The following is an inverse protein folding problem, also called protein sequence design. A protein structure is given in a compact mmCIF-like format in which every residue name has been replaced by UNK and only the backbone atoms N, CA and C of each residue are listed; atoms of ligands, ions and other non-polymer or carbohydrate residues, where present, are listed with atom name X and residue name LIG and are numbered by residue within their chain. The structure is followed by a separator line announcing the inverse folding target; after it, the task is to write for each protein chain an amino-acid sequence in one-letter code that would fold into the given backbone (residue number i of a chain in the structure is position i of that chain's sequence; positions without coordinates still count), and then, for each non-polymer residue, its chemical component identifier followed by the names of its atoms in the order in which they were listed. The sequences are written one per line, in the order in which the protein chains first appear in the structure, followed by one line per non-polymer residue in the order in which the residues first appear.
data_IF_331273031082
#
_entry.id   IF_331273031082
#
_cell.length_a   1.000
_cell.length_b   1.000
_cell.length_c   1.000
_cell.angle_alpha   90.00
_cell.angle_beta   90.00
_cell.angle_gamma   90.00
#
_symmetry.space_group_name_H-M   'P 1'
#
loop_
_entity.id
_entity.type
_entity.pdbx_description
1 polymer ?
#
# COMPACT_ATOMS: atom_id res chain seq x y z
N UNK A 1 13.15 -17.84 9.20
CA UNK A 1 14.66 -17.24 10.22
C UNK A 1 14.05 -16.32 11.54
N UNK A 2 15.28 -16.07 11.89
CA UNK A 2 14.41 -15.16 13.25
C UNK A 2 14.79 -13.64 12.16
N UNK A 3 13.36 -12.81 12.27
CA UNK A 3 13.52 -11.46 11.68
C UNK A 3 14.77 -10.52 12.02
N UNK A 4 15.46 -9.83 11.15
CA UNK A 4 16.53 -9.10 11.78
C UNK A 4 15.81 -7.55 12.24
N UNK A 5 15.68 -7.42 13.37
CA UNK A 5 15.25 -6.55 13.96
C UNK A 5 16.02 -4.87 13.93
N UNK A 6 15.83 -3.99 13.49
CA UNK A 6 16.88 -2.97 13.61
C UNK A 6 16.37 -2.04 14.94
N UNK A 7 17.46 -1.84 15.30
CA UNK A 7 17.11 -0.69 16.97
C UNK A 7 16.84 0.53 16.22
N UNK A 8 17.06 1.14 14.97
CA UNK A 8 16.88 2.40 15.48
C UNK A 8 16.63 2.56 13.09
N UNK A 9 16.16 3.56 13.22
CA UNK A 9 15.03 4.05 11.83
C UNK A 9 16.44 4.22 10.49
N UNK A 10 17.54 4.82 10.82
CA UNK A 10 18.55 4.97 10.13
C UNK A 10 19.22 3.68 9.92
N UNK A 11 19.79 2.67 10.53
CA UNK A 11 19.85 1.35 10.45
C UNK A 11 18.76 0.65 9.62
N UNK A 12 17.65 0.86 9.56
CA UNK A 12 16.80 -0.39 9.16
C UNK A 12 16.81 0.53 7.18
N UNK A 13 16.72 1.71 7.23
CA UNK A 13 16.92 2.58 6.23
C UNK A 13 17.83 2.25 5.20
N UNK A 14 19.15 2.44 5.74
CA UNK A 14 20.75 1.69 5.22
C UNK A 14 20.60 0.63 4.70
N UNK A 15 20.28 -0.30 5.78
CA UNK A 15 20.36 -1.88 5.19
C UNK A 15 19.20 -2.53 4.03
N UNK A 16 18.30 -1.42 4.09
CA UNK A 16 16.78 -1.63 2.73
C UNK A 16 17.16 -1.08 1.77
N UNK A 17 17.87 -0.17 1.77
CA UNK A 17 18.63 0.70 0.31
C UNK A 17 19.49 -0.56 0.00
N UNK A 18 20.80 -1.17 0.89
CA UNK A 18 21.65 -2.26 0.24
C UNK A 18 21.13 -2.91 -0.37
N UNK A 19 20.03 -3.70 0.35
CA UNK A 19 19.81 -4.96 -0.16
C UNK A 19 18.70 -4.43 -1.62
N UNK A 20 17.93 -3.73 -1.81
CA UNK A 20 17.05 -2.93 -2.91
C UNK A 20 18.21 -2.98 -4.11
N UNK A 21 18.83 -1.97 -3.70
CA UNK A 21 21.04 -1.79 -4.46
C UNK A 21 20.96 -3.49 -5.29
N UNK A 22 21.62 -3.99 -4.44
CA UNK A 22 22.07 -4.91 -4.65
C UNK A 22 21.20 -6.40 -5.41
N UNK A 23 19.37 -6.03 -5.49
CA UNK A 23 18.74 -6.77 -5.99
C UNK A 23 18.46 -6.20 -7.43
N UNK A 24 18.81 -5.05 -7.67
CA UNK A 24 18.36 -3.65 -8.61
C UNK A 24 19.17 -3.85 -9.79
N UNK A 25 18.52 -4.21 -11.04
CA UNK A 25 19.26 -3.97 -12.26
C UNK A 25 19.72 -2.69 -13.05
N UNK A 26 19.32 -1.75 -12.08
CA UNK A 26 19.98 -0.64 -12.30
C UNK A 26 19.17 0.79 -11.59
N UNK A 27 19.05 1.89 -11.73
CA UNK A 27 18.36 3.48 -11.08
C UNK A 27 17.27 3.64 -11.33
N UNK A 28 16.67 2.87 -12.31
CA UNK A 28 15.18 3.08 -12.99
C UNK A 28 14.48 1.79 -11.85
N UNK A 29 14.98 0.47 -12.07
CA UNK A 29 14.52 -0.81 -11.87
C UNK A 29 14.93 -0.68 -9.98
N UNK A 30 15.68 0.39 -9.45
CA UNK A 30 15.86 0.47 -7.81
C UNK A 30 14.91 1.86 -7.38
N UNK A 31 14.42 2.49 -8.11
CA UNK A 31 13.22 3.23 -7.85
C UNK A 31 12.18 2.48 -7.82
N UNK A 32 11.30 1.41 -8.78
CA UNK A 32 10.57 0.78 -8.92
C UNK A 32 10.45 -0.20 -7.97
N UNK A 33 11.13 -0.83 -7.68
CA UNK A 33 11.44 -1.88 -6.04
C UNK A 33 11.43 -0.88 -5.26
N UNK A 34 11.76 0.21 -4.83
CA UNK A 34 11.79 1.11 -3.42
C UNK A 34 9.89 1.80 -3.60
N UNK A 35 8.95 1.68 -4.68
CA UNK A 35 7.87 2.04 -4.88
C UNK A 35 7.30 0.82 -4.65
N UNK A 36 7.43 -0.13 -5.00
CA UNK A 36 6.34 -1.53 -4.88
C UNK A 36 6.56 -2.18 -3.41
N UNK A 37 7.76 -1.78 -2.53
CA UNK A 37 7.50 -2.01 -1.43
C UNK A 37 7.43 -0.94 -0.57
N UNK A 38 6.90 0.44 -0.75
CA UNK A 38 6.49 1.50 -0.35
C UNK A 38 4.53 1.44 -0.24
N UNK A 39 4.30 0.58 -1.29
CA UNK A 39 2.98 0.03 -1.63
C UNK A 39 2.87 -0.96 -0.86
N UNK A 40 3.24 -2.24 -0.93
CA UNK A 40 3.23 -3.25 -0.07
C UNK A 40 3.28 -3.10 1.19
N UNK A 41 4.00 -2.31 2.25
CA UNK A 41 4.08 -1.71 3.44
C UNK A 41 3.02 -0.72 3.92
N UNK A 42 2.43 0.17 3.11
CA UNK A 42 0.75 0.77 3.05
C UNK A 42 0.06 0.16 3.42
N UNK A 43 -0.20 -1.39 2.09
CA UNK A 43 -1.90 -2.50 1.85
C UNK A 43 -1.57 -2.97 3.60
N UNK A 44 -0.25 -3.56 3.87
CA UNK A 44 -0.04 -4.50 5.15
C UNK A 44 -0.63 -3.73 6.27
N UNK A 45 -0.61 -2.44 6.05
CA UNK A 45 -1.15 -1.38 7.32
C UNK A 45 -2.72 -1.22 6.92
N UNK A 46 -3.38 -1.07 5.65
CA UNK A 46 -4.60 -0.62 5.45
C UNK A 46 -5.42 -1.86 5.72
N UNK A 47 -4.79 -3.27 5.29
CA UNK A 47 -5.42 -4.66 5.31
C UNK A 47 -5.62 -4.83 7.18
N UNK A 48 -4.57 -4.61 7.71
CA UNK A 48 -4.57 -5.57 9.14
C UNK A 48 -5.22 -4.16 10.24
N UNK A 49 -5.46 -2.93 9.83
CA UNK A 49 -7.06 -1.86 10.25
C UNK A 49 -7.64 -2.00 10.30
N UNK A 50 -8.23 -2.28 9.00
CA UNK A 50 -9.35 -2.61 7.98
C UNK A 50 -10.13 -3.68 7.96
N UNK A 51 -9.34 -4.95 7.72
CA UNK A 51 -9.75 -6.10 7.95
C UNK A 51 -10.48 -6.36 6.29
N UNK A 52 -11.63 -7.46 6.39
CA UNK A 52 -12.34 -8.21 5.73
C UNK A 52 -13.02 -7.28 4.63
N UNK A 53 -13.38 -5.61 5.57
CA UNK A 53 -14.04 -4.42 4.86
C UNK A 53 -13.06 -3.34 3.79
N UNK A 54 -12.15 -3.95 3.20
CA UNK A 54 -11.04 -3.21 2.30
C UNK A 54 -10.63 -4.91 0.88
N UNK A 55 -11.49 -4.34 0.18
CA UNK A 55 -10.91 -5.53 -1.28
C UNK A 55 -10.20 -4.69 -1.88
N UNK A 56 -8.80 -5.18 -2.37
CA UNK A 56 -7.97 -4.64 -3.25
C UNK A 56 -8.32 -4.54 -4.23
N UNK A 57 -9.04 -3.82 -5.09
CA UNK A 57 -9.48 -3.55 -6.30
C UNK A 57 -8.62 -2.62 -7.64
N UNK A 58 -7.42 -3.41 -8.06
CA UNK A 58 -7.05 -2.60 -8.98
C UNK A 58 -5.11 -2.92 -9.58
N UNK A 59 -4.59 -2.02 -10.38
CA UNK A 59 -3.79 -2.55 -11.40
C UNK A 59 -2.47 -2.76 -10.23
N UNK A 60 -2.39 -2.51 -9.37
CA UNK A 60 -1.15 -3.09 -8.66
C UNK A 60 -0.80 -4.63 -8.86
N UNK A 61 -2.41 -5.80 -8.37
CA UNK A 61 -2.34 -6.96 -8.45
C UNK A 61 -2.20 -8.01 -10.25
N UNK A 62 -2.14 -6.58 -11.20
CA UNK A 62 -1.85 -7.17 -12.35
C UNK A 62 -0.21 -6.21 -12.80
N UNK A 63 -0.09 -5.17 -11.89
CA UNK A 63 1.48 -5.03 -12.25
C UNK A 63 2.79 -5.66 -11.92
N UNK A 64 2.33 -6.23 -10.34
CA UNK A 64 3.02 -7.38 -10.49
C UNK A 64 3.08 -8.76 -10.87
N UNK A 65 1.87 -8.60 -11.55
CA UNK A 65 1.99 -9.98 -13.06
C UNK A 65 2.30 -9.37 -13.95
N UNK A 66 2.42 -8.22 -14.33
CA UNK A 66 3.31 -7.90 -15.64
C UNK A 66 4.24 -6.80 -15.28
N UNK A 67 5.45 -7.79 -15.87
CA UNK A 67 7.04 -6.75 -16.03
C UNK A 67 7.20 -5.51 -16.85
N UNK A 68 6.18 -4.96 -17.65
CA UNK A 68 5.72 -3.94 -18.73
C UNK A 68 4.72 -3.03 -18.47
N UNK A 69 4.19 -3.25 -17.38
CA UNK A 69 3.16 -2.10 -17.02
C UNK A 69 4.03 -0.65 -16.05
N UNK A 70 3.20 0.31 -16.72
CA UNK A 70 3.85 1.68 -16.68
C UNK A 70 3.60 1.93 -15.26
N UNK A 71 4.69 2.20 -14.38
CA UNK A 71 4.76 2.51 -13.22
C UNK A 71 3.21 3.17 -12.43
N UNK A 72 2.60 1.96 -11.41
CA UNK A 72 1.66 2.81 -11.06
C UNK A 72 1.79 3.69 -10.10
N UNK A 73 0.87 4.61 -10.12
CA UNK A 73 0.79 6.09 -9.51
C UNK A 73 0.19 6.11 -8.31
N UNK A 74 -1.03 5.62 -8.07
CA UNK A 74 -2.53 5.49 -7.49
C UNK A 74 -2.75 3.79 -6.51
N UNK A 75 -3.09 3.75 -6.43
CA UNK A 75 -3.82 2.33 -5.36
C UNK A 75 -5.02 2.22 -4.93
N UNK A 76 -6.04 1.36 -6.12
CA UNK A 76 -6.99 1.45 -5.98
C UNK A 76 -7.80 0.28 -4.65
N UNK A 77 -8.33 0.86 -4.05
CA UNK A 77 -9.46 -0.04 -2.98
C UNK A 77 -11.10 -0.03 -3.08
N UNK A 78 -11.61 -1.08 -3.13
CA UNK A 78 -13.04 -1.31 -2.75
C UNK A 78 -13.65 -1.37 -1.64
N UNK A 79 -14.25 -0.54 -0.29
CA UNK A 79 -14.92 -1.10 0.60
C UNK A 79 -16.17 -1.18 0.66
N UNK A 80 -16.38 -2.27 1.56
CA UNK A 80 -17.63 -2.33 1.85
C UNK A 80 -18.10 -1.65 3.23
N UNK A 81 -19.28 -0.73 3.49
CA UNK A 81 -20.02 0.20 4.83
C UNK A 81 -19.68 1.38 4.21
N UNK A 82 -20.25 2.11 5.52
CA UNK A 82 -19.77 3.78 5.30
C UNK A 82 -18.53 4.51 5.03
N UNK A 83 -18.45 5.16 4.26
CA UNK A 83 -17.61 5.99 3.70
C UNK A 83 -17.14 7.20 5.01
N UNK A 84 -18.37 7.62 5.82
CA UNK A 84 -17.94 8.44 6.85
C UNK A 84 -16.50 8.02 7.48
N UNK A 85 -15.79 8.77 8.17
CA UNK A 85 -14.55 8.23 8.84
C UNK A 85 -13.44 7.69 8.11
N UNK A 86 -13.49 7.47 6.89
CA UNK A 86 -12.57 6.90 5.87
C UNK A 86 -11.00 7.26 5.54
N UNK A 87 -11.23 8.74 5.80
CA UNK A 87 -9.79 9.65 5.94
C UNK A 87 -9.29 9.48 7.33
N UNK A 88 -9.86 9.26 8.49
CA UNK A 88 -9.26 9.20 9.80
C UNK A 88 -8.69 7.22 10.05
N UNK A 89 -9.51 6.38 9.40
CA UNK A 89 -9.40 5.12 9.34
C UNK A 89 -7.80 4.83 8.22
N UNK A 90 -7.55 5.71 6.91
CA UNK A 90 -6.83 5.58 6.43
C UNK A 90 -5.44 6.14 7.39
N UNK A 91 -5.73 7.48 8.16
CA UNK A 91 -4.91 7.77 8.94
C UNK A 91 -3.92 6.94 10.03
N UNK A 92 -5.05 6.29 10.60
CA UNK A 92 -4.88 5.75 11.51
C UNK A 92 -4.10 4.11 11.01
N UNK A 93 -4.54 3.98 9.95
CA UNK A 93 -3.37 2.56 9.64
C UNK A 93 -2.33 3.26 8.86
N UNK A 94 -2.29 4.83 8.18
CA UNK A 94 -0.68 5.16 8.26
C UNK A 94 -0.09 5.06 9.15
N UNK A 95 -0.70 5.03 10.17
CA UNK A 95 0.63 5.30 11.56
C UNK A 95 0.51 3.80 12.69
N UNK A 96 -0.21 3.05 11.74
CA UNK A 96 -0.13 1.67 12.66
C UNK A 96 1.82 0.80 12.55
N UNK A 97 2.03 0.92 13.67
CA UNK A 97 3.55 0.33 13.88
C UNK A 97 3.95 -1.08 13.78
N UNK A 98 4.52 -1.69 12.52
CA UNK A 98 4.51 -3.02 11.87
C UNK A 98 6.02 -3.18 12.49
N UNK A 99 6.79 -2.57 13.20
CA UNK A 99 8.16 -2.37 13.06
C UNK A 99 9.45 -2.44 12.42
N UNK A 100 8.73 -2.06 11.00
CA UNK A 100 9.63 -1.66 10.36
C UNK A 100 10.13 -0.46 9.44
N UNK A 101 9.54 0.69 11.36
CA UNK A 101 10.53 2.06 10.94
C UNK A 101 9.64 2.88 9.78
N UNK A 102 8.61 2.22 9.23
CA UNK A 102 7.94 3.29 8.51
C UNK A 102 6.53 3.99 9.04
N UNK A 103 6.79 5.17 8.39
CA UNK A 103 5.15 5.83 8.91
C UNK A 103 4.41 6.33 7.78
N UNK A 104 3.24 6.19 7.32
CA UNK A 104 2.34 7.12 6.18
C UNK A 104 1.51 8.00 6.37
N UNK A 105 1.52 9.43 5.87
CA UNK A 105 0.99 10.29 6.10
C UNK A 105 0.20 10.54 4.96
N UNK A 106 -1.37 10.47 5.11
CA UNK A 106 -2.46 10.55 4.12
C UNK A 106 -3.39 11.69 4.69
N UNK A 107 -3.76 12.60 3.25
CA UNK A 107 -3.78 13.73 3.20
C UNK A 107 -5.40 13.15 2.07
N UNK A 108 -6.69 14.47 2.03
CA UNK A 108 -6.96 14.43 0.96
C UNK A 108 -6.62 14.83 0.16
N UNK A 109 -7.29 14.33 -1.45
CA UNK A 109 -6.20 14.88 -3.02
C UNK A 109 -7.23 16.36 -3.26
N UNK A 110 -7.09 17.34 -3.63
CA UNK A 110 -7.34 18.58 -3.44
C UNK A 110 -8.15 18.62 -4.84
N UNK A 111 -8.16 17.54 -5.69
CA UNK A 111 -8.70 17.83 -6.99
C UNK A 111 -10.16 17.49 -8.00
N UNK A 112 -10.50 16.32 -7.03
CA UNK A 112 -11.94 15.90 -7.61
C UNK A 112 -12.58 14.53 -6.07
N UNK A 113 -13.24 14.68 -5.12
CA UNK A 113 -13.64 14.11 -4.10
C UNK A 113 -15.03 12.72 -5.31
N UNK A 114 -15.50 13.22 -5.90
CA UNK A 114 -16.22 12.50 -6.82
C UNK A 114 -16.15 11.95 -8.07
N UNK A 115 -16.08 10.39 -7.81
CA UNK A 115 -15.75 9.79 -9.50
C UNK A 115 -17.81 9.44 -9.80
N UNK A 116 -18.21 10.07 -10.64
CA UNK A 116 -18.97 9.58 -10.78
C UNK A 116 -19.13 9.15 -12.32
N UNK A 117 -19.93 7.96 -11.91
CA UNK A 117 -20.35 6.91 -12.97
C UNK A 117 -21.60 6.49 -13.32
N UNK A 118 -21.49 6.13 -14.60
CA UNK A 118 -23.47 6.12 -14.90
C UNK A 118 -24.51 5.59 -14.26
N UNK A 119 -25.15 5.81 -13.96
CA UNK A 119 -26.60 5.67 -12.89
C UNK A 119 -26.64 4.84 -11.85
N UNK A 120 -25.08 4.58 -11.22
CA UNK A 120 -24.73 4.03 -9.66
C UNK A 120 -23.74 4.91 -9.16
N UNK A 121 -24.38 5.46 -7.86
CA UNK A 121 -23.73 6.48 -7.05
C UNK A 121 -22.67 5.49 -6.21
N UNK A 122 -21.34 5.36 -6.69
CA UNK A 122 -20.41 5.10 -5.75
C UNK A 122 -19.62 6.13 -5.32
N UNK A 123 -19.67 6.54 -3.92
CA UNK A 123 -19.08 7.51 -3.59
C UNK A 123 -17.52 6.50 -3.52
N UNK A 124 -16.75 7.84 -3.91
CA UNK A 124 -15.65 7.45 -4.64
C UNK A 124 -14.47 8.50 -4.46
N UNK A 125 -13.57 8.39 -3.19
CA UNK A 125 -12.43 9.40 -2.71
C UNK A 125 -11.36 9.03 -3.00
N UNK A 126 -10.39 9.98 -3.18
CA UNK A 126 -9.01 10.21 -3.61
C UNK A 126 -8.36 10.69 -2.72
N UNK A 127 -7.39 9.97 -2.01
CA UNK A 127 -6.74 10.85 -0.99
C UNK A 127 -4.91 10.25 -2.08
N UNK A 128 -4.43 11.47 -1.35
CA UNK A 128 -2.79 11.38 -1.25
C UNK A 128 -1.98 10.69 -0.18
N UNK A 129 -1.16 9.84 -0.32
CA UNK A 129 -0.41 9.44 0.99
C UNK A 129 1.14 9.69 0.71
N UNK A 130 1.82 9.46 1.51
CA UNK A 130 3.21 9.90 1.66
C UNK A 130 4.40 9.28 2.82
N UNK A 131 5.04 7.88 2.27
CA UNK A 131 6.05 7.20 3.41
C UNK A 131 6.77 8.27 4.01
N UNK A 132 7.03 7.81 5.36
CA UNK A 132 7.90 8.64 6.00
C UNK A 132 9.15 7.38 6.63
N UNK A 133 10.22 7.31 6.49
CA UNK A 133 10.86 6.41 6.71
C UNK A 133 12.61 7.28 7.18
N UNK A 134 13.05 6.98 8.83
CA UNK A 134 13.87 8.08 9.39
C UNK A 134 13.95 9.44 9.39
N UNK A 135 12.74 9.71 9.71
CA UNK A 135 12.45 11.35 9.55
C UNK A 135 12.33 12.18 8.40
N UNK A 136 12.72 11.42 7.05
CA UNK A 136 12.20 11.90 5.63
C UNK A 136 11.33 11.32 4.55
N UNK A 137 11.02 11.50 3.80
CA UNK A 137 10.19 11.26 2.65
C UNK A 137 11.03 9.91 1.93
N UNK A 138 10.05 8.66 1.86
CA UNK A 138 10.74 7.17 1.22
C UNK A 138 9.62 6.94 -0.30
N UNK A 139 10.74 7.29 -0.94
CA UNK A 139 10.05 6.58 -2.41
C UNK A 139 8.93 7.80 -2.83
N UNK A 140 8.46 7.47 -3.60
CA UNK A 140 7.39 8.91 -4.07
C UNK A 140 5.85 8.94 -3.86
N UNK A 141 5.36 10.05 -3.44
CA UNK A 141 3.96 10.00 -2.84
C UNK A 141 3.20 9.81 -3.86
N UNK A 142 1.66 9.20 -3.61
CA UNK A 142 1.10 8.23 -4.47
C UNK A 142 -0.47 8.58 -4.37
N UNK A 143 -1.80 8.27 -5.01
CA UNK A 143 -3.18 8.27 -5.02
C UNK A 143 -3.14 7.51 -4.48
N UNK A 144 -4.36 7.18 -3.51
CA UNK A 144 -5.15 6.09 -2.46
C UNK A 144 -6.61 6.21 -3.16
N UNK A 145 -6.92 5.51 -4.34
CA UNK A 145 -8.74 6.22 -4.97
C UNK A 145 -9.11 4.52 -4.17
N UNK A 146 -10.36 5.14 -3.39
CA UNK A 146 -11.27 4.67 -2.41
C UNK A 146 -12.57 4.25 -3.11
N UNK A 147 -13.20 3.67 -3.68
CA UNK A 147 -14.56 3.53 -4.23
C UNK A 147 -15.67 2.24 -2.92
N UNK A 148 -16.38 3.15 -2.53
CA UNK A 148 -17.40 2.53 -1.75
C UNK A 148 -18.55 1.78 -3.07
N UNK A 149 -19.00 0.15 -2.47
CA UNK A 149 -19.97 -0.03 -2.79
C UNK A 149 -20.17 -1.78 -2.89
N UNK A 150 -21.36 -2.42 -2.69
CA UNK A 150 -21.81 -3.96 -1.88
C UNK A 150 -20.49 -4.99 -2.39
N UNK A 151 -20.52 -5.80 -1.77
CA UNK A 151 -19.65 -7.13 -2.07
C UNK A 151 -19.83 -7.44 -2.84
N UNK A 152 -18.97 -8.24 -3.55
CA UNK A 152 -19.00 -8.67 -4.97
C UNK A 152 -19.34 -10.43 -4.59
N UNK A 153 -20.35 -10.92 -4.36
CA UNK A 153 -20.62 -12.24 -3.79
C UNK A 153 -20.42 -13.06 -5.03
N UNK A 154 -19.14 -14.12 -4.76
CA UNK A 154 -18.22 -14.61 -5.57
C UNK A 154 -17.05 -15.60 -4.74
N UNK A 155 -16.59 -16.81 -5.29
CA UNK A 155 -15.87 -17.03 -4.44
C UNK A 155 -13.60 -16.26 -4.55
N UNK A 156 -13.84 -15.52 -3.83
CA UNK A 156 -12.52 -14.88 -4.00
C UNK A 156 -11.17 -15.61 -3.36
N UNK A 157 -10.82 -16.09 -4.36
CA UNK A 157 -9.75 -16.68 -4.18
C UNK A 157 -8.46 -15.81 -3.38
N UNK A 158 -8.07 -15.97 -2.17
CA UNK A 158 -7.04 -15.15 -1.82
C UNK A 158 -5.54 -15.09 -2.87
N UNK A 159 -4.92 -13.99 -3.24
CA UNK A 159 -3.86 -14.25 -3.59
C UNK A 159 -3.10 -14.15 -2.70
N UNK A 160 -2.37 -15.08 -2.46
CA UNK A 160 -1.04 -14.97 -1.33
C UNK A 160 -0.32 -14.47 -2.16
N UNK A 161 0.22 -13.06 -1.29
CA UNK A 161 1.47 -12.59 -1.98
C UNK A 161 2.85 -12.89 -1.81
N UNK A 162 2.89 -13.64 -2.84
CA UNK A 162 4.13 -14.27 -3.44
C UNK A 162 5.01 -13.48 -4.25
N UNK A 163 6.50 -13.40 -3.55
CA UNK A 163 7.22 -13.04 -4.74
C UNK A 163 7.46 -11.77 -4.16
N UNK A 164 7.34 -11.21 -3.26
CA UNK A 164 8.14 -9.54 -2.85
C UNK A 164 8.20 -9.88 -1.49
N UNK A 165 8.69 -10.79 -0.56
CA UNK A 165 8.53 -10.98 -0.07
C UNK A 165 10.18 -10.24 0.69
N UNK A 166 10.27 -8.81 0.57
CA UNK A 166 11.66 -8.20 1.09
C UNK A 166 11.16 -8.47 2.77
N UNK A 167 12.05 -9.22 3.39
CA UNK A 167 12.27 -10.06 4.32
C UNK A 167 13.00 -8.76 5.53
N UNK A 168 11.79 -8.47 6.27
CA UNK A 168 11.76 -8.05 8.02
C UNK A 168 10.83 -9.50 7.87
N UNK A 169 10.69 -11.19 7.96
CA UNK A 169 10.23 -11.83 7.60
C UNK A 169 9.36 -12.23 8.78
N UNK A 170 7.86 -11.93 9.00
CA UNK A 170 6.74 -12.43 9.90
C UNK A 170 5.71 -12.12 9.51
N UNK A 171 4.71 -12.50 9.08
CA UNK A 171 3.00 -12.72 9.33
C UNK A 171 2.31 -11.88 8.78
N UNK A 172 2.25 -12.70 7.11
CA UNK A 172 0.72 -12.69 7.08
C UNK A 172 0.25 -14.55 6.63
N UNK A 173 -0.29 -15.14 7.75
CA UNK A 173 -0.86 -16.27 7.92
C UNK A 173 -2.32 -15.58 7.52
N UNK A 174 -3.24 -15.60 6.80
CA UNK A 174 -4.23 -15.40 6.20
C UNK A 174 -5.27 -16.80 6.27
N UNK A 175 -6.60 -17.67 7.00
CA UNK A 175 -6.20 -18.85 7.41
C UNK A 175 -7.15 -19.54 5.61
#
# INVERSE_FOLDING_TARGET
MTARTYKTPAAFKTALEQRLKQTSAGGADLNRRRQLLVFDRFLARVTQTLGEAVILKGGLVLELRLERARTTKDIDLRMSGSSEEILEALQGAGQLDLGDHMGFIVQPDSRLPEITGDGIIYEGYRFKAECRLAGKVYGQAFGVDVAFGDPLVGEWSGVASSDLVFCCEAALKIP
#
